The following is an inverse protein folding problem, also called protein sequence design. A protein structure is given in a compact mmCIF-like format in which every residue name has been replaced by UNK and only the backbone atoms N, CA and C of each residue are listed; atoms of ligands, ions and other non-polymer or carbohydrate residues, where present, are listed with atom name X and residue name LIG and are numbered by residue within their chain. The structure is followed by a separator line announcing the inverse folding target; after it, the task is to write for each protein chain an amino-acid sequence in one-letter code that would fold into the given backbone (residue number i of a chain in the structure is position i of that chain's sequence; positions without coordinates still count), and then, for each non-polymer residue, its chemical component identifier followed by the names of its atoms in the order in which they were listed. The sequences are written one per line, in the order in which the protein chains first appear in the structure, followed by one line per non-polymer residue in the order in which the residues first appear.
data_IF_195314496545
#
_entry.id   IF_195314496545
#
_cell.length_a   1.000
_cell.length_b   1.000
_cell.length_c   1.000
_cell.angle_alpha   90.00
_cell.angle_beta   90.00
_cell.angle_gamma   90.00
#
_symmetry.space_group_name_H-M   'P 1'
#
loop_
_entity.id
_entity.type
_entity.pdbx_description
1 polymer ?
#
# COMPACT_ATOMS: atom_id res chain seq x y z
N UNK A 1 -13.35 35.81 -1.94
CA UNK A 1 -12.02 35.48 -2.50
C UNK A 1 -12.07 34.40 -1.60
N UNK A 2 -12.50 33.14 -2.21
CA UNK A 2 -11.98 31.76 -1.84
C UNK A 2 -10.40 31.37 -2.74
N UNK A 3 -9.70 31.98 -1.77
CA UNK A 3 -8.28 31.10 -2.16
C UNK A 3 -8.32 29.38 -2.34
N UNK A 4 -8.73 29.10 -3.78
CA UNK A 4 -8.76 27.61 -3.75
C UNK A 4 -7.13 27.27 -3.67
N UNK A 5 -6.40 27.06 -2.47
CA UNK A 5 -5.67 26.02 -2.00
C UNK A 5 -5.56 24.79 -3.27
N UNK A 6 -5.48 25.24 -4.46
CA UNK A 6 -4.46 23.87 -5.31
C UNK A 6 -3.63 23.09 -4.44
N UNK A 7 -3.85 22.50 -3.29
CA UNK A 7 -3.19 21.55 -2.83
C UNK A 7 -2.97 19.89 -3.81
N UNK A 8 -1.93 20.56 -3.68
CA UNK A 8 -0.96 19.30 -5.00
C UNK A 8 -1.90 17.69 -4.63
N UNK A 9 -2.79 17.49 -5.57
CA UNK A 9 -3.78 17.00 -5.01
C UNK A 9 -3.25 15.31 -5.02
N UNK A 10 -3.82 15.34 -3.13
CA UNK A 10 -3.14 13.95 -2.12
C UNK A 10 -4.10 12.96 -3.64
N UNK A 11 -3.46 11.94 -3.96
CA UNK A 11 -4.02 10.84 -4.79
C UNK A 11 -4.33 10.08 -4.08
N UNK A 12 -5.60 9.85 -4.63
CA UNK A 12 -6.55 8.87 -3.76
C UNK A 12 -7.28 8.05 -4.23
N UNK A 13 -6.61 6.84 -3.45
CA UNK A 13 -7.58 5.41 -4.42
C UNK A 13 -9.03 5.58 -3.44
N UNK A 14 -10.01 5.01 -3.86
CA UNK A 14 -11.56 5.01 -3.39
C UNK A 14 -11.87 3.43 -3.59
N UNK A 15 -12.12 2.65 -2.49
CA UNK A 15 -12.43 1.30 -2.64
C UNK A 15 -13.93 1.30 -2.35
N UNK A 16 -14.74 0.80 -3.30
CA UNK A 16 -16.21 0.75 -3.06
C UNK A 16 -16.82 -0.40 -3.52
N UNK A 17 -17.83 -1.54 -2.75
CA UNK A 17 -18.78 -1.73 -3.72
C UNK A 17 -19.35 -1.39 -4.67
N UNK A 18 -19.37 -2.54 -5.85
CA UNK A 18 -20.00 -1.97 -7.31
C UNK A 18 -21.66 -1.55 -7.26
N UNK A 19 -22.49 -2.38 -6.50
CA UNK A 19 -23.50 -1.93 -6.06
C UNK A 19 -23.77 -0.22 -5.53
N UNK A 20 -22.58 0.20 -4.93
CA UNK A 20 -22.23 1.43 -3.94
C UNK A 20 -21.68 2.71 -5.01
N UNK A 21 -21.62 2.39 -6.39
CA UNK A 21 -20.76 3.23 -7.20
C UNK A 21 -21.07 5.41 -7.05
N UNK A 22 -22.41 4.91 -7.02
CA UNK A 22 -22.67 6.33 -6.91
C UNK A 22 -22.40 7.14 -5.07
N UNK A 23 -22.63 6.05 -4.36
CA UNK A 23 -21.94 6.89 -2.93
C UNK A 23 -20.87 7.11 -2.68
N UNK A 24 -20.18 6.62 -3.64
CA UNK A 24 -18.35 6.97 -3.91
C UNK A 24 -18.26 8.38 -4.73
N UNK A 25 -19.41 8.50 -6.05
CA UNK A 25 -19.20 9.77 -6.78
C UNK A 25 -19.97 10.77 -5.64
N UNK A 26 -20.86 10.64 -4.66
CA UNK A 26 -21.28 11.85 -3.46
C UNK A 26 -20.00 12.26 -2.91
N UNK A 27 -19.60 11.29 -2.31
CA UNK A 27 -18.35 11.32 -1.05
C UNK A 27 -17.28 12.09 -2.00
N UNK A 28 -16.80 12.00 -3.05
CA UNK A 28 -15.96 12.39 -3.78
C UNK A 28 -16.16 14.18 -4.02
N UNK A 29 -17.30 13.89 -4.35
CA UNK A 29 -17.95 15.75 -4.63
C UNK A 29 -18.00 16.29 -3.45
N UNK A 30 -18.83 15.70 -2.36
CA UNK A 30 -18.56 16.05 -0.65
C UNK A 30 -17.21 16.59 -0.11
N UNK A 31 -16.04 16.29 -0.28
CA UNK A 31 -15.27 15.98 0.43
C UNK A 31 -13.92 16.90 -0.62
N UNK A 32 -13.94 16.97 -2.13
CA UNK A 32 -13.66 17.79 -3.43
C UNK A 32 -12.53 16.66 -3.31
N UNK A 33 -12.61 15.55 -3.44
CA UNK A 33 -11.85 14.38 -3.85
C UNK A 33 -11.88 13.91 -5.01
N UNK A 34 -10.28 14.12 -5.96
CA UNK A 34 -10.46 13.40 -7.54
C UNK A 34 -9.98 11.55 -7.11
N UNK A 35 -10.93 10.70 -6.42
CA UNK A 35 -10.22 9.18 -6.55
C UNK A 35 -10.38 8.57 -7.88
N UNK A 36 -9.33 7.48 -7.92
CA UNK A 36 -9.57 6.54 -8.62
C UNK A 36 -10.40 5.32 -8.12
N UNK A 37 -11.62 5.49 -8.41
CA UNK A 37 -12.55 4.18 -7.89
C UNK A 37 -12.23 3.11 -8.90
N UNK A 38 -12.32 2.05 -7.46
CA UNK A 38 -11.87 0.78 -7.58
C UNK A 38 -12.88 -0.03 -7.14
N UNK A 39 -13.24 -1.08 -7.67
CA UNK A 39 -14.46 -1.74 -6.89
C UNK A 39 -13.81 -3.66 -6.37
N UNK A 40 -12.65 -3.86 -6.51
CA UNK A 40 -12.14 -4.77 -6.06
C UNK A 40 -10.55 -4.68 -5.24
N UNK A 41 -10.23 -5.60 -4.28
CA UNK A 41 -9.34 -5.23 -3.48
C UNK A 41 -7.90 -5.20 -4.28
N UNK A 42 -7.40 -5.79 -5.42
CA UNK A 42 -6.39 -6.11 -6.13
C UNK A 42 -6.48 -5.32 -6.83
N UNK A 43 -7.24 -4.26 -7.52
CA UNK A 43 -7.27 -2.80 -7.97
C UNK A 43 -6.91 -1.96 -7.54
N UNK A 44 -7.28 -1.92 -6.30
CA UNK A 44 -7.05 -0.60 -5.16
C UNK A 44 -5.86 -0.50 -4.83
N UNK A 45 -5.10 -2.00 -4.58
CA UNK A 45 -3.51 -2.10 -4.45
C UNK A 45 -2.93 -2.11 -5.47
N UNK A 46 -3.20 -2.22 -6.69
CA UNK A 46 -2.32 -1.87 -8.39
C UNK A 46 -2.26 -0.31 -8.10
N UNK A 47 -3.36 0.40 -7.89
CA UNK A 47 -3.70 1.82 -8.36
C UNK A 47 -2.71 2.57 -7.56
N UNK A 48 -3.03 1.93 -5.67
CA UNK A 48 -1.77 2.69 -4.68
C UNK A 48 -0.53 2.45 -5.22
N UNK A 49 -0.58 1.25 -5.47
CA UNK A 49 1.11 1.09 -6.56
C UNK A 49 1.74 2.22 -7.34
N UNK A 50 0.77 2.61 -8.21
CA UNK A 50 1.06 3.56 -9.05
C UNK A 50 1.46 5.01 -8.41
N UNK A 51 0.12 4.94 -7.93
CA UNK A 51 0.34 6.60 -6.68
C UNK A 51 1.57 6.51 -6.04
N UNK A 52 1.95 5.96 -5.41
CA UNK A 52 3.22 5.59 -4.62
C UNK A 52 4.48 5.58 -5.37
N UNK A 53 4.08 5.01 -6.47
CA UNK A 53 5.86 5.10 -7.01
C UNK A 53 5.32 6.57 -7.70
N UNK A 54 4.57 6.99 -8.67
CA UNK A 54 4.52 8.43 -8.94
C UNK A 54 5.43 9.24 -8.22
N UNK A 55 4.35 9.56 -6.71
CA UNK A 55 4.90 10.22 -5.86
C UNK A 55 6.03 9.97 -5.15
N UNK A 56 6.76 8.71 -5.77
CA UNK A 56 8.28 8.61 -5.17
C UNK A 56 8.85 9.75 -6.15
N UNK A 57 8.45 9.34 -7.38
CA UNK A 57 9.30 9.87 -8.52
C UNK A 57 9.36 11.39 -8.44
N UNK A 58 7.97 11.91 -8.10
CA UNK A 58 7.65 13.27 -8.18
C UNK A 58 8.76 13.78 -6.30
N UNK A 59 8.74 13.07 -5.55
CA UNK A 59 9.40 13.46 -4.18
C UNK A 59 10.29 14.36 -4.47
N UNK A 60 11.46 14.00 -5.51
CA UNK A 60 12.96 14.94 -5.16
C UNK A 60 12.52 16.96 -5.46
N UNK A 61 11.46 16.55 -6.28
CA UNK A 61 10.85 17.77 -6.84
C UNK A 61 10.25 18.77 -6.01
N UNK A 62 10.04 17.73 -4.88
CA UNK A 62 8.47 18.72 -3.90
C UNK A 62 8.89 18.90 -2.57
N UNK A 63 8.66 20.18 -2.18
CA UNK A 63 9.34 20.78 -0.69
C UNK A 63 8.32 20.01 0.18
N UNK A 64 6.91 19.60 -0.53
CA UNK A 64 5.85 19.37 0.18
C UNK A 64 5.66 17.38 0.14
N UNK A 65 5.84 16.50 1.41
CA UNK A 65 5.58 15.35 0.74
C UNK A 65 4.53 15.00 0.68
N UNK A 66 3.95 14.99 -0.92
CA UNK A 66 2.59 14.37 -1.40
C UNK A 66 2.19 12.73 -0.70
N UNK A 67 1.51 12.62 0.40
CA UNK A 67 0.82 11.24 0.73
C UNK A 67 -0.41 10.92 -0.10
N UNK A 68 -0.29 9.55 -0.60
CA UNK A 68 -1.07 8.89 -0.80
C UNK A 68 -1.94 8.25 0.22
N UNK A 69 -3.42 8.37 -0.33
CA UNK A 69 -4.61 7.96 0.54
C UNK A 69 -5.37 6.84 -0.03
N UNK A 70 -6.04 5.94 0.28
CA UNK A 70 -7.22 5.16 0.58
C UNK A 70 -8.12 5.13 1.46
N UNK A 71 -9.34 5.44 0.77
CA UNK A 71 -11.03 5.49 1.50
C UNK A 71 -11.64 4.05 0.94
N UNK A 72 -12.03 3.64 1.99
CA UNK A 72 -12.88 2.47 2.52
C UNK A 72 -14.27 2.75 2.68
N UNK A 73 -14.63 2.64 1.44
CA UNK A 73 -16.55 3.02 1.67
C UNK A 73 -17.28 1.81 1.72
N UNK A 74 -18.15 1.64 2.67
CA UNK A 74 -19.24 0.28 2.63
C UNK A 74 -18.56 -0.96 2.83
N UNK A 75 -17.03 -0.95 4.19
CA UNK A 75 -16.36 -2.43 3.96
C UNK A 75 -17.10 -3.51 4.38
N UNK A 76 -18.30 -3.36 5.04
CA UNK A 76 -19.18 -4.23 5.38
C UNK A 76 -19.28 -5.38 4.21
N UNK A 77 -19.30 -4.64 3.11
CA UNK A 77 -19.97 -5.24 1.86
C UNK A 77 -18.70 -5.16 0.76
N UNK A 78 -17.60 -5.68 1.33
CA UNK A 78 -16.60 -5.47 0.88
C UNK A 78 -15.60 -6.75 1.15
N UNK A 79 -15.32 -8.12 0.38
CA UNK A 79 -14.04 -8.93 0.42
C UNK A 79 -12.77 -8.97 0.41
N UNK A 80 -11.80 -9.23 1.87
CA UNK A 80 -10.30 -9.04 1.46
C UNK A 80 -9.46 -7.41 2.33
N UNK A 81 -10.89 -7.18 2.39
CA UNK A 81 -10.09 -5.39 3.15
C UNK A 81 -9.48 -5.66 4.26
N UNK A 82 -9.15 -6.69 5.11
CA UNK A 82 -8.37 -6.52 6.44
C UNK A 82 -7.30 -7.15 5.81
N UNK A 83 -7.07 -7.96 4.83
CA UNK A 83 -5.52 -8.52 3.98
C UNK A 83 -5.15 -6.94 3.03
N UNK A 84 -6.29 -6.40 2.45
CA UNK A 84 -5.59 -5.85 1.87
C UNK A 84 -4.80 -4.32 2.83
N UNK A 85 -5.68 -4.05 3.81
CA UNK A 85 -5.21 -3.40 5.27
C UNK A 85 -4.09 -3.71 5.98
N UNK A 86 -4.04 -4.49 5.54
CA UNK A 86 -2.12 -5.55 6.37
C UNK A 86 -1.45 -5.52 5.97
N UNK A 87 -1.66 -5.73 4.01
CA UNK A 87 -0.63 -5.65 3.35
C UNK A 87 -0.24 -4.13 3.12
N UNK A 88 -1.41 -2.83 2.75
CA UNK A 88 -0.50 -1.14 2.76
C UNK A 88 0.31 -1.27 4.23
N UNK A 89 -0.22 -1.75 5.06
CA UNK A 89 0.62 -1.18 6.27
C UNK A 89 1.73 -1.79 6.06
N UNK A 90 2.25 -3.06 6.24
CA UNK A 90 3.43 -3.79 5.38
C UNK A 90 4.25 -3.29 4.86
N UNK A 91 3.87 -2.86 3.63
CA UNK A 91 4.62 -2.86 2.07
C UNK A 91 5.04 -1.02 1.90
N UNK A 92 3.60 -0.48 2.59
CA UNK A 92 3.76 1.24 2.10
C UNK A 92 2.57 1.61 3.37
N UNK A 93 3.96 1.49 4.56
CA UNK A 93 3.46 2.24 6.02
C UNK A 93 3.02 4.10 5.66
N UNK A 94 3.81 4.35 4.68
CA UNK A 94 3.02 6.09 4.52
C UNK A 94 1.70 6.46 4.04
N UNK A 95 1.15 5.11 3.41
CA UNK A 95 -0.40 5.35 3.03
C UNK A 95 -0.94 5.35 3.73
N UNK A 96 -2.10 6.62 3.88
CA UNK A 96 -3.19 6.93 4.95
C UNK A 96 -4.41 5.95 4.14
N UNK A 97 -4.57 5.46 5.09
CA UNK A 97 -5.99 4.49 5.36
C UNK A 97 -7.20 5.54 5.96
N UNK A 98 -8.46 5.36 5.46
CA UNK A 98 -9.35 5.90 6.10
C UNK A 98 -10.72 5.25 5.76
N UNK A 99 -11.85 5.62 6.18
CA UNK A 99 -13.05 4.77 6.34
C UNK A 99 -13.99 5.88 6.33
N UNK A 100 -14.77 5.53 5.32
CA UNK A 100 -16.14 6.65 5.42
C UNK A 100 -17.32 6.09 6.20
N UNK A 101 -17.52 6.36 6.98
CA UNK A 101 -18.34 6.23 8.21
C UNK A 101 -19.94 6.93 8.48
N UNK A 102 -21.09 6.73 8.51
CA UNK A 102 -21.70 7.96 8.38
C UNK A 102 -21.55 9.57 7.95
N UNK A 103 -21.66 9.14 6.99
CA UNK A 103 -21.12 10.37 5.81
C UNK A 103 -19.65 11.49 6.43
N UNK A 104 -18.44 10.80 7.49
CA UNK A 104 -17.63 11.57 8.33
C UNK A 104 -16.53 10.01 7.45
N UNK A 105 -15.37 10.90 7.26
CA UNK A 105 -14.03 10.23 7.10
C UNK A 105 -13.50 9.76 8.51
N UNK A 106 -12.79 8.81 8.56
CA UNK A 106 -12.26 8.23 9.64
C UNK A 106 -11.21 7.65 9.64
N UNK A 107 -10.37 7.73 10.36
CA UNK A 107 -8.82 7.29 9.71
C UNK A 107 -8.47 6.07 10.46
N UNK A 108 -8.28 5.19 9.71
CA UNK A 108 -7.64 4.10 10.40
C UNK A 108 -6.32 4.19 10.62
N UNK A 109 -6.23 3.53 12.07
CA UNK A 109 -4.72 3.94 12.73
C UNK A 109 -4.10 1.94 12.57
N UNK A 110 -3.02 2.26 12.63
CA UNK A 110 -2.45 0.91 12.66
C UNK A 110 -2.12 0.67 13.82
N UNK A 111 -2.75 -0.21 14.37
CA UNK A 111 -2.52 -0.19 15.60
C UNK A 111 -1.31 -1.42 15.35
N UNK A 112 -0.33 -0.94 15.86
CA UNK A 112 1.20 -1.36 16.13
C UNK A 112 1.59 -2.34 16.82
N UNK A 113 0.40 -2.90 17.84
CA UNK A 113 0.65 -4.02 18.36
C UNK A 113 0.39 -5.52 17.93
N UNK A 114 -0.51 -5.53 16.13
CA UNK A 114 -0.15 -6.42 15.54
C UNK A 114 1.61 -7.32 15.42
N UNK A 115 2.15 -5.79 15.41
CA UNK A 115 3.95 -6.24 14.78
C UNK A 115 4.61 -7.01 15.40
N UNK A 116 4.37 -7.32 16.76
CA UNK A 116 5.32 -7.57 18.38
C UNK A 116 5.35 -9.19 17.61
N UNK A 117 4.34 -9.70 16.94
CA UNK A 117 3.68 -11.30 16.62
C UNK A 117 4.69 -11.91 15.49
N UNK A 118 4.95 -10.59 14.02
CA UNK A 118 5.53 -11.45 13.26
C UNK A 118 7.21 -11.06 13.44
N UNK A 119 7.73 -10.37 13.91
CA UNK A 119 8.91 -10.24 14.59
C UNK A 119 9.58 -11.79 15.19
N UNK A 120 8.92 -12.94 15.37
CA UNK A 120 9.17 -14.28 15.68
C UNK A 120 9.47 -14.69 14.45
N UNK A 121 9.88 -14.16 13.40
CA UNK A 121 10.12 -15.25 11.52
C UNK A 121 11.62 -15.57 12.90
N UNK A 122 11.80 -17.20 12.05
CA UNK A 122 13.23 -17.66 12.65
C UNK A 122 14.06 -16.98 12.09
N UNK A 123 15.19 -16.23 12.67
CA UNK A 123 16.11 -15.63 12.42
C UNK A 123 17.16 -16.80 11.99
N UNK A 124 17.02 -17.34 11.17
CA UNK A 124 18.29 -17.91 10.13
C UNK A 124 19.41 -17.74 10.35
N UNK A 125 19.82 -18.00 11.75
CA UNK A 125 21.48 -17.74 12.42
C UNK A 125 22.44 -18.17 11.06
N UNK A 126 23.09 -17.02 10.65
CA UNK A 126 24.37 -16.95 9.49
C UNK A 126 25.22 -18.11 10.13
N UNK A 127 25.26 -18.09 11.51
CA UNK A 127 26.12 -19.58 11.62
C UNK A 127 25.49 -20.91 11.81
N UNK A 128 24.69 -20.89 10.57
CA UNK A 128 23.83 -22.63 10.17
C UNK A 128 24.16 -22.76 9.13
N UNK A 129 24.87 -21.93 8.23
CA UNK A 129 25.53 -21.83 7.00
C UNK A 129 26.60 -22.67 6.93
N UNK A 130 27.27 -23.68 6.82
CA UNK A 130 28.47 -24.32 6.80
C UNK A 130 29.34 -23.57 5.99
N UNK A 131 30.19 -22.78 5.59
CA UNK A 131 31.66 -22.81 4.57
C UNK A 131 31.59 -23.34 3.83
N UNK A 132 31.56 -24.49 4.00
CA UNK A 132 32.20 -25.66 3.17
C UNK A 132 30.59 -26.11 1.96
N UNK A 133 29.77 -25.21 2.15
CA UNK A 133 28.08 -25.33 1.42
C UNK A 133 28.51 -24.69 0.39
N UNK A 134 28.71 -23.68 0.45
CA UNK A 134 29.36 -22.00 0.31
C UNK A 134 30.28 -22.21 -1.05
N UNK A 135 31.58 -23.22 -0.78
CA UNK A 135 32.60 -23.17 -1.64
C UNK A 135 32.22 -24.26 -2.72
N UNK A 136 31.60 -25.30 -2.00
CA UNK A 136 30.99 -26.57 -3.18
C UNK A 136 29.76 -25.88 -4.33
N UNK A 137 29.24 -24.44 -3.88
CA UNK A 137 28.14 -24.30 -4.74
C UNK A 137 29.31 -22.78 -5.71
N UNK A 138 30.36 -22.69 -5.04
CA UNK A 138 31.27 -21.12 -6.11
C UNK A 138 32.04 -22.04 -6.71
N UNK A 139 32.64 -23.67 -6.36
CA UNK A 139 34.14 -24.40 -6.98
C UNK A 139 33.06 -24.89 -7.87
N UNK A 140 32.06 -25.00 -8.55
CA UNK A 140 31.90 -25.37 -10.23
C UNK A 140 32.63 -25.11 -11.27
N UNK A 141 34.11 -25.11 -10.81
CA UNK A 141 34.71 -25.25 -12.24
C UNK A 141 34.83 -26.41 -13.19
N UNK A 142 34.27 -25.60 -14.68
CA UNK A 142 33.95 -26.71 -15.60
C UNK A 142 35.26 -27.74 -15.35
N UNK A 143 34.94 -28.90 -15.60
CA UNK A 143 36.04 -29.94 -15.85
C UNK A 143 36.68 -29.44 -17.57
N UNK A 144 37.28 -28.97 -17.87
CA UNK A 144 38.29 -29.23 -18.32
C UNK A 144 38.39 -30.52 -18.91
N UNK A 145 37.83 -31.45 -20.03
CA UNK A 145 38.11 -32.50 -20.70
C UNK A 145 38.99 -32.16 -21.60
N UNK A 146 40.45 -32.48 -20.46
CA UNK A 146 41.46 -32.89 -21.63
C UNK A 146 41.36 -34.10 -22.82
N UNK A 147 41.43 -34.19 -23.78
CA UNK A 147 41.55 -35.27 -24.69
C UNK A 147 43.02 -35.44 -24.70
#
# INVERSE_FOLDING_TARGET
MSTEKNNPTARCVMLVPLARNEAAHHAAQKFGFQPSIEHEPALAMAELCLHVNHLRAIQAWCTEQPVAQLILVHTQELEGVDQLVHAIHTYFPSVLISELRDGRIVDIKNDSAVVDKLTELPIVHSEDVDANELYMLLDNKPHEVEE
#
